data_IF_433058810077
#
_entry.id   IF_433058810077
#
_cell.length_a   1.000
_cell.length_b   1.000
_cell.length_c   1.000
_cell.angle_alpha   90.00
_cell.angle_beta   90.00
_cell.angle_gamma   90.00
#
_symmetry.space_group_name_H-M   'P 1'
#
loop_
_entity.id
_entity.type
_entity.pdbx_description
1 polymer ?
#
# COMPACT_ATOMS: atom_id res chain seq x y z
N UNK A 1 -3.32 23.31 1.60
CA UNK A 1 -3.10 22.37 2.27
C UNK A 1 -2.93 20.62 1.95
N UNK A 2 -4.23 20.47 1.77
CA UNK A 2 -4.57 19.24 1.48
C UNK A 2 -3.87 18.24 0.19
N UNK A 3 -3.30 19.48 -0.80
CA UNK A 3 -2.80 19.34 -2.25
C UNK A 3 -1.33 18.91 -2.19
N UNK A 4 -1.11 19.94 -1.22
CA UNK A 4 0.16 19.34 -0.65
C UNK A 4 0.98 18.71 0.21
N UNK A 5 0.26 18.14 0.61
CA UNK A 5 0.10 16.34 1.45
C UNK A 5 0.02 15.33 0.49
N UNK A 6 -0.87 15.34 -0.40
CA UNK A 6 -1.17 14.45 -1.47
C UNK A 6 0.69 14.61 -2.55
N UNK A 7 1.08 15.52 -3.05
CA UNK A 7 1.97 15.34 -3.78
C UNK A 7 3.38 15.10 -2.75
N UNK A 8 3.56 15.55 -1.72
CA UNK A 8 4.87 14.70 -0.75
C UNK A 8 4.52 13.59 -0.47
N UNK A 9 3.50 12.73 -0.39
CA UNK A 9 3.42 11.26 -0.33
C UNK A 9 3.25 10.66 -1.77
N UNK A 10 3.26 11.51 -3.03
CA UNK A 10 3.42 10.72 -3.96
C UNK A 10 5.24 10.79 -4.19
N UNK A 11 5.56 12.16 -4.23
CA UNK A 11 7.12 12.04 -3.70
C UNK A 11 7.84 11.10 -3.00
N UNK A 12 7.39 10.93 -1.96
CA UNK A 12 8.02 9.76 -0.97
C UNK A 12 7.70 8.60 -1.49
N UNK A 13 6.94 8.36 -2.19
CA UNK A 13 6.22 6.02 -2.61
C UNK A 13 7.54 6.51 -4.22
N UNK A 14 6.88 7.36 -4.79
CA UNK A 14 8.21 7.38 -6.11
C UNK A 14 9.62 7.65 -5.57
N UNK A 15 10.20 8.30 -4.79
CA UNK A 15 11.58 7.67 -4.33
C UNK A 15 11.65 6.53 -3.74
N UNK A 16 10.70 6.15 -3.19
CA UNK A 16 10.72 4.49 -2.54
C UNK A 16 11.16 3.99 -3.46
N UNK A 17 10.10 3.59 -4.59
CA UNK A 17 10.11 2.72 -5.47
C UNK A 17 10.88 2.63 -6.27
N UNK A 18 12.07 4.37 -7.11
CA UNK A 18 13.11 4.09 -7.59
C UNK A 18 14.47 3.58 -6.89
N UNK A 19 14.35 3.71 -5.71
CA UNK A 19 15.17 2.91 -4.78
C UNK A 19 15.50 1.44 -4.90
N UNK A 20 14.25 1.11 -4.77
CA UNK A 20 13.36 -0.36 -4.61
C UNK A 20 14.28 -0.88 -5.81
N UNK A 21 13.59 -0.49 -7.41
CA UNK A 21 13.93 -1.54 -8.40
C UNK A 21 15.61 -0.99 -8.83
N UNK A 22 16.10 -0.12 -8.35
CA UNK A 22 17.78 0.18 -8.39
C UNK A 22 18.32 -0.58 -7.59
N UNK A 23 17.93 -1.03 -6.16
CA UNK A 23 18.59 -2.58 -5.74
C UNK A 23 18.17 -3.78 -6.11
N UNK A 24 17.12 -3.97 -6.55
CA UNK A 24 16.18 -4.97 -7.14
C UNK A 24 17.28 -5.69 -8.08
N UNK A 25 17.39 -4.58 -9.31
CA UNK A 25 18.24 -4.46 -11.01
C UNK A 25 19.54 -4.76 -10.12
N UNK A 26 20.70 -4.64 -9.41
CA UNK A 26 21.43 -4.90 -9.10
C UNK A 26 22.09 -5.54 -7.93
N UNK A 27 21.04 -6.17 -7.59
CA UNK A 27 20.57 -7.75 -6.61
C UNK A 27 20.42 -8.79 -7.76
N UNK A 28 20.25 -9.03 -8.84
CA UNK A 28 19.74 -10.29 -9.49
C UNK A 28 18.40 -10.47 -9.54
N UNK A 29 17.67 -9.89 -8.42
CA UNK A 29 16.67 -10.56 -7.77
C UNK A 29 15.99 -9.90 -8.75
N UNK A 30 15.31 -10.96 -9.47
CA UNK A 30 14.41 -10.41 -10.70
C UNK A 30 12.76 -10.57 -10.23
N UNK A 31 12.32 -10.76 -9.26
CA UNK A 31 10.91 -11.41 -8.71
C UNK A 31 10.80 -9.82 -7.92
N UNK A 32 10.95 -8.47 -8.53
CA UNK A 32 10.49 -7.43 -8.58
C UNK A 32 8.36 -8.11 -8.87
N UNK A 33 7.61 -7.99 -7.80
CA UNK A 33 6.20 -8.06 -8.67
C UNK A 33 5.61 -6.63 -8.46
N UNK A 34 6.41 -6.48 -9.38
CA UNK A 34 5.84 -4.85 -9.53
C UNK A 34 5.76 -5.17 -11.40
N UNK A 35 5.59 -5.24 -12.09
CA UNK A 35 5.40 -4.62 -13.99
C UNK A 35 5.10 -3.24 -13.87
N UNK A 36 6.16 -2.21 -14.19
CA UNK A 36 6.53 -0.94 -14.59
C UNK A 36 5.51 -0.61 -15.66
N UNK A 37 5.58 -1.83 -16.65
CA UNK A 37 4.52 -1.41 -17.81
C UNK A 37 3.25 -1.64 -17.88
N UNK A 38 2.49 -2.18 -16.87
CA UNK A 38 1.51 -2.54 -16.24
C UNK A 38 1.19 -1.05 -15.24
N UNK A 39 1.72 -0.12 -14.70
CA UNK A 39 1.71 0.65 -13.87
C UNK A 39 1.75 2.18 -14.31
N UNK A 40 2.48 1.85 -15.11
CA UNK A 40 2.26 3.18 -15.96
C UNK A 40 1.34 3.12 -17.29
N UNK A 41 0.81 1.54 -17.18
CA UNK A 41 -0.53 2.07 -18.33
C UNK A 41 -1.68 2.78 -17.41
N UNK A 42 -1.38 2.12 -16.30
CA UNK A 42 -2.77 2.50 -15.11
C UNK A 42 -2.86 4.31 -14.76
N UNK A 43 -1.42 4.06 -14.56
CA UNK A 43 -1.14 5.70 -14.14
C UNK A 43 -1.52 6.75 -15.76
N UNK A 44 -1.27 6.39 -16.63
CA UNK A 44 -1.64 6.93 -17.93
C UNK A 44 -3.23 7.29 -18.41
N UNK A 45 -3.82 5.96 -18.12
CA UNK A 45 -5.18 5.79 -18.14
C UNK A 45 -5.53 7.38 -16.92
N UNK A 46 -5.28 7.46 -15.97
CA UNK A 46 -6.20 8.14 -15.05
C UNK A 46 -5.34 9.81 -15.40
N UNK A 47 -4.18 10.01 -16.26
CA UNK A 47 -4.26 10.81 -16.82
C UNK A 47 -5.03 11.93 -18.07
N UNK A 48 -5.10 10.58 -18.95
CA UNK A 48 -5.58 10.72 -20.76
C UNK A 48 -7.37 10.24 -20.55
N UNK A 49 -8.23 9.73 -19.39
CA UNK A 49 -8.92 8.84 -19.20
C UNK A 49 -8.96 7.82 -19.58
N UNK A 50 -9.82 6.91 -18.95
CA UNK A 50 -10.22 5.71 -18.70
C UNK A 50 -10.26 4.81 -19.88
N UNK A 51 -9.11 3.79 -20.27
CA UNK A 51 -8.67 2.87 -21.41
C UNK A 51 -8.47 3.53 -23.00
N UNK A 52 -8.11 4.37 -22.98
CA UNK A 52 -6.81 5.44 -23.81
C UNK A 52 -5.53 4.98 -24.49
N UNK A 53 -4.85 3.81 -23.22
CA UNK A 53 -3.77 4.00 -23.05
C UNK A 53 -3.89 1.94 -22.90
N UNK A 54 -3.58 1.32 -23.99
CA UNK A 54 -3.44 0.04 -24.03
C UNK A 54 -2.02 -0.57 -24.45
N UNK A 55 -1.99 -2.12 -23.69
CA UNK A 55 -0.76 -2.84 -24.18
C UNK A 55 -0.95 -3.06 -25.66
N UNK A 56 0.54 -2.36 -26.62
CA UNK A 56 0.54 -3.03 -27.46
C UNK A 56 0.54 -4.26 -27.98
N UNK A 57 1.43 -5.19 -26.85
CA UNK A 57 1.66 -6.49 -27.25
C UNK A 57 0.30 -7.51 -27.39
N UNK A 58 -0.79 -6.80 -26.63
CA UNK A 58 -1.96 -7.36 -26.24
C UNK A 58 -2.84 -7.45 -27.63
N UNK A 59 -2.37 -6.36 -28.81
CA UNK A 59 -3.42 -5.75 -30.08
C UNK A 59 -2.60 -6.95 -30.97
N UNK A 60 -1.08 -6.55 -30.95
CA UNK A 60 -0.54 -7.46 -32.32
C UNK A 60 0.53 -8.29 -31.01
N UNK A 61 0.66 -9.04 -31.14
CA UNK A 61 1.80 -10.21 -30.68
C UNK A 61 2.88 -9.53 -31.89
N UNK A 62 4.04 -9.34 -31.25
CA UNK A 62 5.25 -8.71 -31.72
C UNK A 62 5.38 -7.38 -32.42
N UNK A 63 4.98 -6.55 -31.77
CA UNK A 63 4.75 -4.90 -32.04
C UNK A 63 6.04 -4.70 -30.87
N UNK A 64 7.26 -4.38 -31.78
CA UNK A 64 8.88 -4.84 -30.86
C UNK A 64 8.78 -3.16 -30.24
N UNK A 65 9.31 -2.98 -29.35
CA UNK A 65 9.55 -1.87 -28.02
C UNK A 65 8.89 -0.71 -28.07
N UNK A 66 7.46 -1.49 -28.25
CA UNK A 66 6.19 -0.24 -27.74
C UNK A 66 5.36 -1.08 -26.79
N UNK A 67 5.28 -0.72 -25.32
CA UNK A 67 4.55 -1.14 -24.40
C UNK A 67 3.25 -0.55 -24.30
N UNK A 68 3.46 0.45 -24.89
CA UNK A 68 1.98 1.63 -24.46
C UNK A 68 1.46 2.25 -25.50
N UNK A 69 0.36 2.36 -26.27
CA UNK A 69 -0.52 2.90 -27.45
C UNK A 69 -1.54 3.47 -27.13
N UNK A 70 -1.87 4.80 -27.28
CA UNK A 70 -3.06 5.83 -27.36
C UNK A 70 -3.33 6.19 -28.65
N UNK A 71 -4.53 5.46 -29.31
CA UNK A 71 -4.43 5.45 -30.29
C UNK A 71 -5.43 6.70 -31.28
N UNK A 72 -6.30 7.15 -30.26
CA UNK A 72 -6.40 8.93 -30.09
C UNK A 72 -5.88 9.91 -30.21
N UNK A 73 -4.67 9.63 -29.63
CA UNK A 73 -3.88 11.20 -30.09
C UNK A 73 -2.29 10.35 -30.46
N UNK A 74 -2.65 9.46 -31.27
CA UNK A 74 -1.47 8.45 -32.06
C UNK A 74 -0.38 9.46 -31.16
N UNK A 75 -0.48 8.39 -29.54
CA UNK A 75 1.20 8.85 -29.06
C UNK A 75 1.24 6.71 -28.41
N UNK A 76 2.84 6.86 -28.53
CA UNK A 76 3.03 5.42 -27.98
C UNK A 76 4.05 5.94 -26.89
N UNK A 77 3.99 4.80 -26.08
CA UNK A 77 5.40 4.88 -24.84
C UNK A 77 5.96 3.58 -24.95
N UNK A 78 7.45 3.73 -24.21
CA UNK A 78 8.14 2.69 -24.27
C UNK A 78 8.54 3.18 -22.92
N UNK A 79 8.29 2.46 -21.47
CA UNK A 79 8.87 2.27 -20.70
C UNK A 79 10.14 1.50 -20.14
N UNK A 80 11.30 1.74 -19.55
CA UNK A 80 11.96 1.09 -19.13
C UNK A 80 13.05 1.29 -17.88
N UNK A 81 13.48 0.18 -17.10
CA UNK A 81 14.13 0.70 -15.80
C UNK A 81 15.04 1.58 -16.34
N UNK A 82 16.22 1.89 -17.59
CA UNK A 82 17.23 2.82 -17.49
C UNK A 82 17.49 2.59 -18.95
N UNK A 83 16.62 4.06 -19.71
CA UNK A 83 17.02 4.74 -21.12
C UNK A 83 18.13 5.08 -21.31
N UNK A 84 19.00 4.54 -21.72
CA UNK A 84 20.53 4.64 -21.97
C UNK A 84 20.75 5.23 -23.57
N UNK A 85 21.39 5.72 -24.04
CA UNK A 85 21.61 6.44 -25.25
C UNK A 85 21.81 5.01 -26.45
N UNK A 86 21.84 3.99 -25.85
CA UNK A 86 21.67 2.79 -26.89
C UNK A 86 20.49 2.08 -27.05
N UNK A 87 19.48 2.11 -25.80
CA UNK A 87 18.55 1.41 -25.64
C UNK A 87 17.42 2.61 -27.05
N UNK A 88 18.05 3.56 -26.57
CA UNK A 88 16.77 4.53 -26.96
C UNK A 88 17.18 5.24 -28.31
N UNK A 89 18.14 4.99 -28.80
CA UNK A 89 18.30 4.74 -30.46
C UNK A 89 18.10 3.38 -30.77
N UNK A 90 17.98 1.92 -30.32
CA UNK A 90 17.52 0.98 -30.93
C UNK A 90 16.05 1.10 -31.15
N UNK A 91 15.07 1.73 -30.10
CA UNK A 91 13.92 1.67 -29.53
C UNK A 91 13.42 2.31 -31.03
N UNK A 92 13.86 3.99 -31.27
CA UNK A 92 13.48 4.91 -32.62
C UNK A 92 13.60 3.73 -33.75
N UNK A 93 14.88 3.29 -33.74
CA UNK A 93 15.45 2.53 -35.03
C UNK A 93 14.34 1.33 -35.14
N UNK A 94 13.49 1.04 -34.49
CA UNK A 94 12.54 -0.10 -34.76
C UNK A 94 11.21 0.86 -34.61
N UNK A 95 10.70 1.67 -33.85
CA UNK A 95 9.82 2.15 -34.51
C UNK A 95 9.70 2.86 -35.81
N UNK A 96 10.70 3.44 -36.41
CA UNK A 96 11.15 3.67 -37.79
C UNK A 96 10.62 2.62 -38.48
N UNK A 97 11.42 1.38 -38.28
CA UNK A 97 11.17 0.40 -39.47
C UNK A 97 9.56 -0.44 -39.10
N UNK A 98 9.13 -0.23 -38.17
CA UNK A 98 7.96 -0.86 -37.87
C UNK A 98 6.91 0.24 -38.60
N UNK A 99 6.80 1.19 -39.06
CA UNK A 99 5.83 2.04 -39.65
C UNK A 99 4.64 2.40 -38.66
N UNK A 100 5.13 2.37 -37.42
CA UNK A 100 4.19 2.78 -36.34
C UNK A 100 3.26 3.89 -36.71
N UNK A 101 1.87 3.64 -36.93
CA UNK A 101 1.55 4.91 -37.11
C UNK A 101 0.86 5.55 -35.53
N UNK A 102 2.33 6.39 -35.08
CA UNK A 102 1.82 7.26 -34.23
C UNK A 102 2.82 8.60 -34.64
N UNK A 103 1.89 9.34 -34.08
CA UNK A 103 2.53 11.07 -34.22
C UNK A 103 3.66 11.87 -32.90
N UNK A 104 3.61 10.85 -32.12
CA UNK A 104 5.10 11.34 -30.93
C UNK A 104 4.78 9.83 -30.27
N UNK A 105 6.53 9.98 -29.39
CA UNK A 105 6.76 8.92 -28.95
C UNK A 105 7.83 9.29 -27.60
N UNK A 106 7.28 8.55 -26.81
CA UNK A 106 7.85 9.05 -25.49
C UNK A 106 8.60 7.77 -24.62
N UNK A 107 10.00 8.07 -24.32
CA UNK A 107 10.47 6.42 -23.74
C UNK A 107 11.05 7.46 -22.04
N UNK A 108 10.28 6.35 -21.42
CA UNK A 108 10.38 6.53 -20.13
C UNK A 108 11.30 6.07 -19.01
N UNK A 109 11.97 6.71 -19.28
CA UNK A 109 13.93 6.40 -17.90
C UNK A 109 13.15 6.12 -16.81
N UNK A 110 12.82 5.18 -16.13
CA UNK A 110 12.31 5.12 -14.81
C UNK A 110 13.73 5.49 -13.83
N UNK A 111 14.41 4.57 -14.00
CA UNK A 111 16.04 4.97 -12.85
C UNK A 111 16.76 6.69 -13.25
N UNK A 112 16.70 6.33 -14.88
CA UNK A 112 18.09 7.23 -15.27
C UNK A 112 17.96 6.83 -16.73
N UNK A 113 17.71 7.94 -17.27
CA UNK A 113 17.67 8.59 -18.75
C UNK A 113 18.03 9.15 -19.20
N UNK A 114 18.96 8.89 -20.84
CA UNK A 114 19.14 10.39 -21.30
C UNK A 114 18.53 11.43 -21.91
N UNK A 115 18.95 12.78 -21.84
CA UNK A 115 18.33 13.12 -22.95
C UNK A 115 18.44 13.26 -24.49
N UNK A 116 18.22 12.64 -25.43
CA UNK A 116 18.04 12.13 -26.70
C UNK A 116 16.58 12.53 -27.01
N UNK A 117 17.29 13.27 -28.46
CA UNK A 117 15.71 13.64 -28.84
C UNK A 117 15.89 13.79 -30.41
N UNK A 118 15.32 12.30 -30.66
CA UNK A 118 15.22 12.32 -32.13
C UNK A 118 13.64 12.12 -32.89
N UNK A 119 13.41 13.44 -34.33
CA UNK A 119 12.06 13.16 -34.83
C UNK A 119 11.24 13.57 -33.94
N UNK A 120 10.36 12.44 -33.87
CA UNK A 120 9.11 13.32 -32.76
C UNK A 120 9.07 12.28 -31.23
N UNK A 121 10.60 11.86 -31.03
CA UNK A 121 10.91 10.94 -29.70
C UNK A 121 10.91 11.98 -28.81
N UNK A 122 10.96 12.01 -27.76
CA UNK A 122 11.11 12.26 -26.48
C UNK A 122 11.54 11.42 -25.56
N UNK A 123 12.63 11.93 -24.55
CA UNK A 123 13.17 11.09 -23.29
C UNK A 123 12.63 11.68 -22.24
N UNK A 124 12.24 11.00 -21.40
CA UNK A 124 11.84 11.50 -20.22
C UNK A 124 11.78 10.50 -19.25
N UNK A 125 12.03 11.38 -17.84
CA UNK A 125 11.87 10.61 -16.41
C UNK A 125 11.01 10.88 -15.61
N UNK A 126 11.19 10.53 -14.15
CA UNK A 126 10.20 10.80 -13.41
C UNK A 126 9.23 12.10 -13.02
N UNK A 127 10.37 13.33 -13.12
CA UNK A 127 9.86 14.11 -13.16
C UNK A 127 9.06 14.71 -14.18
N UNK A 128 8.78 14.14 -15.33
CA UNK A 128 7.71 14.41 -16.67
C UNK A 128 5.96 13.82 -15.49
N UNK A 129 6.49 12.77 -15.11
CA UNK A 129 5.32 12.48 -14.33
C UNK A 129 4.76 13.04 -13.48
N UNK A 130 5.42 13.48 -12.47
CA UNK A 130 5.21 14.04 -11.11
C UNK A 130 4.85 15.65 -11.56
N UNK A 131 5.47 16.26 -12.94
CA UNK A 131 4.67 17.56 -13.37
C UNK A 131 3.50 17.24 -14.13
N UNK A 132 3.06 16.00 -14.60
CA UNK A 132 1.81 15.78 -14.73
C UNK A 132 1.00 15.74 -13.82
N UNK A 133 1.18 14.84 -12.74
CA UNK A 133 0.46 14.80 -11.38
C UNK A 133 -0.06 16.17 -10.74
N UNK A 134 0.91 17.01 -11.07
CA UNK A 134 0.86 18.45 -9.91
C UNK A 134 -0.34 19.27 -10.75
N UNK A 135 -0.31 19.01 -11.96
CA UNK A 135 -1.83 19.76 -13.30
C UNK A 135 -2.61 18.95 -12.98
N UNK A 136 -3.00 17.98 -12.58
CA UNK A 136 -4.14 17.33 -12.07
C UNK A 136 -5.09 17.95 -10.98
N UNK A 137 -6.70 17.59 -10.96
CA UNK A 137 -7.38 17.89 -9.69
C UNK A 137 -6.97 16.95 -8.96
N UNK A 138 -7.44 17.69 -7.34
CA UNK A 138 -6.94 16.99 -5.93
C UNK A 138 -8.09 15.41 -6.26
N UNK A 139 -9.05 15.28 -6.76
CA UNK A 139 -9.42 14.18 -6.99
C UNK A 139 -8.62 12.55 -7.68
N UNK A 140 -8.07 13.03 -8.57
CA UNK A 140 -7.31 12.63 -9.72
C UNK A 140 -5.96 12.44 -8.98
N UNK A 141 -5.09 12.96 -8.33
CA UNK A 141 -3.85 13.05 -7.61
C UNK A 141 -4.49 12.01 -6.40
N UNK A 142 -5.65 11.74 -6.00
CA UNK A 142 -5.88 10.89 -4.60
C UNK A 142 -5.81 9.43 -5.24
N UNK A 143 -6.56 9.57 -6.68
CA UNK A 143 -6.59 8.44 -7.27
C UNK A 143 -5.56 7.91 -7.42
N UNK A 144 -4.65 8.66 -8.01
CA UNK A 144 -2.74 8.63 -8.28
C UNK A 144 -2.34 7.88 -7.44
N UNK A 145 -2.40 8.62 -6.45
CA UNK A 145 -1.83 7.71 -5.13
C UNK A 145 -2.05 6.49 -4.52
N UNK A 146 -3.33 6.59 -4.44
CA UNK A 146 -3.99 5.01 -4.25
C UNK A 146 -3.36 3.76 -5.27
N UNK A 147 -3.54 4.36 -6.68
CA UNK A 147 -2.74 3.46 -7.55
C UNK A 147 -1.45 3.00 -7.21
N UNK A 148 -0.24 4.28 -6.85
CA UNK A 148 1.17 3.98 -6.39
C UNK A 148 0.62 3.15 -5.33
N UNK A 149 0.19 3.57 -4.60
CA UNK A 149 0.28 2.35 -2.95
C UNK A 149 -0.58 1.06 -3.44
N UNK A 150 -1.41 0.67 -4.39
CA UNK A 150 -1.76 -0.07 -4.74
C UNK A 150 -0.99 -1.21 -5.87
N UNK A 151 -0.05 -0.57 -6.57
CA UNK A 151 1.13 -1.24 -7.25
C UNK A 151 2.00 -1.12 -6.28
N UNK A 152 2.63 -0.86 -5.62
CA UNK A 152 3.69 -1.48 -5.07
C UNK A 152 3.49 -2.14 -3.69
N UNK A 153 4.24 -3.33 -3.73
CA UNK A 153 3.59 -4.14 -2.51
C UNK A 153 3.78 -3.79 -1.10
N UNK A 154 2.82 -2.73 -0.43
CA UNK A 154 3.37 -2.48 1.01
C UNK A 154 3.93 -3.14 1.83
N UNK A 155 3.60 -4.24 2.01
CA UNK A 155 4.32 -5.45 3.24
C UNK A 155 5.91 -5.21 2.90
N UNK A 156 6.26 -5.15 1.59
CA UNK A 156 7.97 -4.90 1.36
C UNK A 156 8.01 -3.56 1.62
N UNK A 157 7.15 -2.45 1.87
CA UNK A 157 7.50 -1.17 1.96
C UNK A 157 7.44 -0.32 3.71
N UNK A 158 7.12 -1.84 4.47
CA UNK A 158 6.78 -1.28 5.80
C UNK A 158 8.20 -1.55 6.34
N UNK A 159 8.77 -0.31 6.71
CA UNK A 159 10.05 -0.42 7.41
C UNK A 159 10.38 -1.15 8.38
N UNK A 160 9.08 -1.14 9.05
CA UNK A 160 8.61 -1.99 10.62
C UNK A 160 8.36 -3.70 9.87
N UNK A 161 9.24 -4.65 10.65
CA UNK A 161 8.62 -5.53 10.71
C UNK A 161 7.73 -6.06 10.84
N UNK A 162 6.71 -7.22 10.41
CA UNK A 162 5.90 -7.88 10.86
C UNK A 162 6.33 -7.80 12.54
N UNK A 163 7.37 -8.18 12.75
CA UNK A 163 7.41 -8.41 14.53
C UNK A 163 7.28 -6.60 15.43
N UNK A 164 7.97 -5.56 14.82
CA UNK A 164 7.52 -4.32 15.09
C UNK A 164 6.22 -3.61 15.34
N UNK A 165 5.78 -3.88 14.38
CA UNK A 165 4.70 -3.54 13.69
C UNK A 165 3.48 -3.94 14.61
N UNK A 166 3.75 -5.99 14.84
CA UNK A 166 3.36 -6.19 16.44
C UNK A 166 3.42 -5.71 17.64
N UNK A 167 4.57 -5.43 18.12
CA UNK A 167 4.82 -4.82 19.35
C UNK A 167 4.03 -3.39 19.40
N UNK A 168 3.37 -2.96 18.52
CA UNK A 168 2.50 -1.77 18.45
C UNK A 168 0.81 -2.37 18.79
N UNK A 169 0.74 -3.26 18.25
CA UNK A 169 -0.88 -3.93 18.85
C UNK A 169 -0.56 -4.34 20.16
N UNK A 170 0.66 -5.38 20.30
CA UNK A 170 0.65 -6.22 21.76
C UNK A 170 0.71 -4.75 22.53
N UNK A 171 1.11 -3.84 22.35
CA UNK A 171 1.52 -2.54 23.75
C UNK A 171 0.22 -2.13 23.46
N UNK A 172 -0.53 -2.13 23.03
CA UNK A 172 -2.15 -1.39 22.87
C UNK A 172 -3.22 -2.38 23.66
N UNK A 173 -3.00 -3.51 23.22
CA UNK A 173 -3.56 -4.39 24.29
C UNK A 173 -3.60 -4.42 25.83
N UNK A 174 -2.42 -4.52 25.95
CA UNK A 174 -1.69 -4.78 27.01
C UNK A 174 -1.59 -3.36 27.84
N UNK A 175 -1.46 -1.93 27.86
CA UNK A 175 -1.87 -1.55 28.45
C UNK A 175 -3.44 -0.76 29.02
N UNK A 176 -4.18 -1.10 28.76
CA UNK A 176 -5.96 -0.98 29.85
C UNK A 176 -6.48 -1.84 29.14
N UNK A 177 -6.65 -2.47 28.03
CA UNK A 177 -7.77 -3.51 27.82
C UNK A 177 -7.88 -5.39 28.05
N UNK A 178 -6.98 -5.69 28.38
CA UNK A 178 -7.05 -6.87 28.73
C UNK A 178 -6.32 -6.93 30.20
N UNK A 179 -5.80 -6.13 31.00
CA UNK A 179 -4.81 -6.76 31.79
C UNK A 179 -5.66 -5.80 33.34
N UNK A 180 -6.76 -5.41 33.55
CA UNK A 180 -7.40 -4.98 34.64
C UNK A 180 -8.06 -5.96 35.37
N UNK A 181 -7.18 -7.09 35.75
CA UNK A 181 -7.60 -8.61 36.11
C UNK A 181 -8.03 -8.29 37.76
N UNK A 182 -7.98 -7.27 38.03
CA UNK A 182 -8.27 -7.14 39.91
C UNK A 182 -9.83 -6.59 40.25
N UNK A 183 -10.12 -7.64 40.56
CA UNK A 183 -11.95 -7.38 41.02
C UNK A 183 -12.77 -6.54 40.72
N UNK A 184 -12.56 -5.26 40.13
CA UNK A 184 -13.59 -4.43 39.76
C UNK A 184 -12.92 -3.65 38.53
N UNK A 185 -13.42 -3.92 37.55
CA UNK A 185 -12.86 -3.04 36.61
C UNK A 185 -13.35 -1.82 36.51
N UNK A 186 -11.87 -0.37 36.57
CA UNK A 186 -12.16 1.03 36.98
C UNK A 186 -13.49 1.60 36.04
N UNK A 187 -13.57 0.79 34.57
CA UNK A 187 -14.31 1.67 33.56
C UNK A 187 -14.49 0.43 32.29
N UNK A 188 -15.92 -0.55 32.24
CA UNK A 188 -16.03 -0.96 30.82
C UNK A 188 -15.97 -0.08 29.58
N UNK A 189 -16.66 1.42 29.85
CA UNK A 189 -16.37 2.12 28.84
C UNK A 189 -14.82 2.77 28.50
N UNK A 190 -13.95 2.33 29.84
CA UNK A 190 -12.65 2.73 29.16
C UNK A 190 -11.86 1.31 28.55
N UNK A 191 -12.37 0.70 28.85
CA UNK A 191 -12.18 -0.61 27.83
C UNK A 191 -12.57 -1.07 26.05
N UNK A 192 -14.06 -0.12 26.57
CA UNK A 192 -14.26 -0.58 24.95
C UNK A 192 -13.77 0.68 24.22
N UNK A 193 -13.19 1.34 24.47
CA UNK A 193 -12.58 2.48 23.91
C UNK A 193 -11.37 2.23 23.67
N UNK A 194 -10.58 1.13 24.88
CA UNK A 194 -9.27 1.21 24.11
C UNK A 194 -9.64 -0.41 23.38
N UNK A 195 -10.40 -1.09 23.22
CA UNK A 195 -10.56 -2.34 22.18
C UNK A 195 -10.86 -1.58 21.17
N UNK A 196 -11.94 -0.48 21.09
CA UNK A 196 -12.16 0.13 19.70
C UNK A 196 -11.10 0.85 19.02
N UNK A 197 -9.94 0.73 19.55
CA UNK A 197 -8.58 1.47 19.12
C UNK A 197 -8.08 0.84 18.56
N UNK A 198 -7.88 -0.43 19.31
CA UNK A 198 -6.92 -1.97 19.05
C UNK A 198 -7.49 -2.48 17.65
N UNK A 199 -8.59 -2.43 17.66
CA UNK A 199 -9.71 -3.02 16.44
C UNK A 199 -9.13 -2.13 15.50
N UNK A 200 -9.61 -0.51 14.81
CA UNK A 200 -8.81 0.20 14.50
C UNK A 200 -7.43 0.22 13.96
N UNK A 201 -6.51 -0.04 14.85
CA UNK A 201 -5.20 0.14 14.89
C UNK A 201 -4.80 -1.37 13.78
N UNK A 202 -4.98 -2.65 14.08
CA UNK A 202 -5.12 -3.87 13.63
C UNK A 202 -6.00 -4.12 12.30
N UNK A 203 -7.04 -2.95 11.70
CA UNK A 203 -7.90 -3.38 10.92
C UNK A 203 -7.12 -2.49 9.64
N UNK A 204 -6.97 -1.33 10.55
CA UNK A 204 -6.63 0.06 9.17
C UNK A 204 -5.09 0.65 9.38
N UNK A 205 -4.44 -0.13 10.22
CA UNK A 205 -2.77 0.11 10.76
C UNK A 205 -2.95 1.63 11.67
N UNK A 206 -4.23 2.81 11.78
CA UNK A 206 -4.47 3.45 11.74
C UNK A 206 -5.58 3.95 13.32
N UNK A 207 -4.66 4.71 14.46
CA UNK A 207 -5.69 5.19 15.29
C UNK A 207 -6.27 6.18 15.15
N UNK A 208 -7.20 7.05 15.82
CA UNK A 208 -7.73 7.74 15.83
C UNK A 208 -6.93 9.22 16.90
N UNK A 209 -5.88 8.93 17.16
CA UNK A 209 -4.98 9.26 18.44
C UNK A 209 -3.77 9.37 17.47
N UNK A 210 -3.52 10.31 17.52
CA UNK A 210 -1.83 11.13 16.50
C UNK A 210 -0.88 10.36 17.06
N UNK A 211 0.07 9.60 16.13
CA UNK A 211 1.41 9.78 16.21
C UNK A 211 1.07 8.17 17.17
N UNK A 212 -0.07 7.08 16.83
CA UNK A 212 0.01 6.05 16.62
C UNK A 212 -0.45 5.35 15.47
N UNK A 213 0.40 3.89 14.38
CA UNK A 213 0.10 3.48 13.44
C UNK A 213 1.19 2.26 13.40
N UNK A 214 0.64 1.27 13.01
CA UNK A 214 1.34 0.14 12.41
C UNK A 214 0.81 0.20 10.56
N UNK A 215 1.24 -1.04 10.20
CA UNK A 215 0.46 -1.51 8.77
C UNK A 215 -0.34 -2.15 8.84
N UNK A 216 -1.60 -1.92 7.88
CA UNK A 216 -3.16 -2.61 7.88
C UNK A 216 -2.99 -3.89 7.82
N UNK A 217 -3.70 -4.72 8.27
CA UNK A 217 -3.97 -6.51 8.30
C UNK A 217 -3.57 -6.78 7.25
N UNK A 218 -3.62 -6.26 5.63
CA UNK A 218 -3.46 -6.51 4.33
C UNK A 218 -1.81 -6.61 4.11
N UNK A 219 -1.01 -5.90 4.87
CA UNK A 219 0.56 -5.36 5.04
C UNK A 219 1.02 -6.32 5.89
N UNK A 220 0.15 -7.66 6.81
CA UNK A 220 1.43 -8.23 7.21
C UNK A 220 1.42 -9.90 6.42
N UNK A 221 2.05 -11.10 6.96
CA UNK A 221 2.17 -11.93 5.70
C UNK A 221 0.88 -13.11 6.25
N UNK A 222 1.11 -13.96 4.99
CA UNK A 222 -0.50 -14.33 5.55
C UNK A 222 -1.15 -15.55 6.83
N UNK A 223 -0.07 -15.88 7.63
CA UNK A 223 -0.23 -16.45 9.01
C UNK A 223 -0.49 -15.19 10.09
N UNK A 224 0.08 -14.43 9.95
CA UNK A 224 0.15 -13.30 10.86
C UNK A 224 -1.34 -12.49 10.62
N UNK A 225 -2.42 -12.69 9.14
CA UNK A 225 -3.18 -11.58 8.62
C UNK A 225 -4.49 -12.83 9.53
N UNK A 226 -4.23 -14.72 9.15
CA UNK A 226 -4.99 -14.89 10.35
C UNK A 226 -5.41 -14.61 11.70
N UNK A 227 -4.20 -14.91 12.73
CA UNK A 227 -3.92 -14.40 13.50
C UNK A 227 -4.25 -13.47 14.04
N UNK A 228 -4.19 -11.94 13.84
CA UNK A 228 -4.55 -11.07 14.05
C UNK A 228 -5.88 -10.89 13.51
N UNK A 229 -6.88 -11.54 12.58
CA UNK A 229 -8.29 -11.28 12.49
C UNK A 229 -8.98 -12.00 13.12
N UNK A 230 -8.30 -13.09 13.81
CA UNK A 230 -8.88 -13.80 15.19
C UNK A 230 -9.35 -13.23 16.35
N UNK A 231 -7.99 -12.29 16.60
CA UNK A 231 -8.24 -11.09 17.89
C UNK A 231 -9.01 -10.61 17.59
N UNK A 232 -8.75 -9.55 16.19
CA UNK A 232 -10.17 -8.36 15.75
C UNK A 232 -11.45 -9.25 16.17
N UNK A 233 -11.95 -10.53 15.83
CA UNK A 233 -13.46 -10.69 15.84
C UNK A 233 -13.67 -11.28 17.23
N UNK A 234 -12.72 -11.32 18.39
CA UNK A 234 -12.75 -11.96 19.65
C UNK A 234 -12.85 -9.98 20.38
N UNK A 235 -12.32 -9.02 19.74
CA UNK A 235 -12.26 -7.73 20.11
C UNK A 235 -13.77 -7.22 20.04
N UNK A 236 -13.95 -7.33 18.72
CA UNK A 236 -15.89 -6.99 18.59
C UNK A 236 -16.42 -7.72 19.20
N UNK A 237 -16.69 -9.02 19.36
CA UNK A 237 -17.02 -9.99 20.53
C UNK A 237 -17.51 -9.24 21.66
N UNK A 238 -16.70 -8.99 22.50
CA UNK A 238 -16.25 -8.36 23.57
C UNK A 238 -17.11 -6.92 23.24
N UNK A 239 -16.78 -6.37 22.45
CA UNK A 239 -17.20 -4.62 22.57
C UNK A 239 -19.08 -5.25 22.10
N UNK A 240 -19.57 -6.36 21.29
CA UNK A 240 -20.83 -6.66 21.17
C UNK A 240 -21.55 -6.49 22.53
N UNK A 241 -21.16 -7.56 23.48
CA UNK A 241 -21.16 -8.16 24.31
C UNK A 241 -21.83 -6.88 25.25
N UNK A 242 -20.78 -5.76 25.85
CA UNK A 242 -20.98 -4.73 26.45
C UNK A 242 -22.01 -3.53 25.80
N UNK A 243 -22.05 -3.43 24.36
CA UNK A 243 -23.49 -2.56 24.10
C UNK A 243 -24.69 -2.87 24.29
N UNK A 244 -24.70 -4.55 24.03
CA UNK A 244 -25.77 -5.09 24.60
C UNK A 244 -26.54 -4.93 25.85
N UNK A 245 -25.24 -4.76 26.65
CA UNK A 245 -25.72 -4.84 28.28
C UNK A 245 -25.62 -3.33 28.69
N UNK A 246 -25.40 -2.51 27.62
CA UNK A 246 -25.88 -0.80 27.77
C UNK A 246 -26.99 0.07 28.28
N UNK A 247 -27.40 0.27 29.67
CA UNK A 247 -28.50 1.00 29.75
C UNK A 247 -28.14 2.42 30.49
N UNK A 248 -28.54 3.68 29.93
CA UNK A 248 -29.09 4.69 30.22
C UNK A 248 -27.32 5.52 30.72
N UNK A 249 -26.51 4.77 29.61
CA UNK A 249 -24.72 4.92 29.38
C UNK A 249 -24.04 4.51 30.00
N UNK A 250 -24.62 3.40 31.53
CA UNK A 250 -23.79 2.57 31.52
C UNK A 250 -24.02 1.00 30.93
N UNK A 251 -22.49 0.62 31.12
CA UNK A 251 -22.45 -0.64 31.01
C UNK A 251 -22.63 -1.71 32.46
N UNK A 252 -24.04 -2.83 32.50
CA UNK A 252 -24.86 -3.35 33.40
C UNK A 252 -24.56 -4.74 32.83
N UNK A 253 -23.73 -5.51 33.25
CA UNK A 253 -23.36 -6.85 32.82
C UNK A 253 -23.67 -7.98 33.90
N UNK A 254 -24.65 -9.16 33.31
CA UNK A 254 -24.56 -10.13 34.05
C UNK A 254 -23.48 -11.54 34.52
N UNK A 255 -23.15 -12.42 35.17
CA UNK A 255 -22.38 -12.66 35.46
C UNK A 255 -22.09 -13.38 34.35
N UNK A 256 -22.87 -14.38 33.44
CA UNK A 256 -22.17 -14.99 32.43
C UNK A 256 -21.87 -14.02 31.22
N UNK A 257 -22.16 -12.68 31.62
CA UNK A 257 -21.58 -11.40 30.42
C UNK A 257 -20.45 -11.52 30.59
N UNK A 258 -19.59 -11.20 31.83
CA UNK A 258 -18.44 -10.88 32.75
C UNK A 258 -17.77 -12.03 32.33
N UNK A 259 -18.23 -13.68 32.52
CA UNK A 259 -17.41 -14.74 32.25
C UNK A 259 -16.93 -14.94 31.07
N UNK A 260 -17.72 -14.74 30.17
CA UNK A 260 -17.41 -14.90 28.80
C UNK A 260 -16.66 -13.33 28.19
N UNK A 261 -16.58 -12.48 28.77
CA UNK A 261 -15.59 -11.15 27.86
C UNK A 261 -14.12 -11.81 28.96
N UNK A 262 -14.01 -12.36 29.99
CA UNK A 262 -12.74 -12.89 30.40
C UNK A 262 -12.16 -13.67 30.00
N UNK A 263 -13.01 -14.64 29.52
CA UNK A 263 -13.08 -16.07 28.08
C UNK A 263 -11.88 -15.70 27.39
N UNK A 264 -12.58 -14.19 26.70
CA UNK A 264 -12.23 -13.92 25.47
C UNK A 264 -11.10 -13.26 25.83
N UNK A 265 -10.65 -12.66 27.11
CA UNK A 265 -9.56 -11.39 26.72
C UNK A 265 -8.33 -12.80 26.89
N UNK A 266 -8.63 -13.48 27.60
CA UNK A 266 -8.02 -14.99 27.60
C UNK A 266 -7.60 -15.32 26.33
N UNK A 267 -7.95 -15.93 25.89
CA UNK A 267 -8.11 -16.40 24.53
C UNK A 267 -7.20 -15.00 23.86
N UNK A 268 -7.42 -13.99 23.43
CA UNK A 268 -6.75 -12.99 23.23
C UNK A 268 -4.96 -12.75 23.73
N UNK A 269 -4.47 -13.29 25.00
CA UNK A 269 -3.76 -13.03 25.47
C UNK A 269 -3.13 -14.44 25.09
N UNK A 270 -3.73 -15.31 24.79
CA UNK A 270 -3.19 -16.89 24.60
C UNK A 270 -2.69 -16.87 22.78
N UNK A 271 -3.62 -15.87 22.29
CA UNK A 271 -2.93 -15.93 20.51
C UNK A 271 -2.00 -14.61 20.75
N UNK A 272 -1.81 -13.58 21.30
CA UNK A 272 -0.64 -12.62 21.27
C UNK A 272 0.44 -13.47 21.83
N UNK A 273 0.12 -14.46 22.79
CA UNK A 273 1.39 -14.97 23.12
C UNK A 273 2.21 -16.32 22.12
N UNK A 274 1.24 -16.55 21.39
CA UNK A 274 1.26 -17.43 20.45
C UNK A 274 2.29 -16.67 19.49
N UNK A 275 1.59 -15.75 18.49
CA UNK A 275 2.10 -14.76 17.55
C UNK A 275 4.00 -14.21 18.21
N UNK A 276 3.79 -13.71 19.10
CA UNK A 276 5.18 -13.24 19.45
C UNK A 276 6.51 -14.27 19.74
N UNK A 277 5.89 -15.93 20.30
CA UNK A 277 6.52 -16.97 19.97
C UNK A 277 6.80 -17.34 18.41
N UNK A 278 6.00 -17.23 17.55
CA UNK A 278 6.59 -17.55 16.57
C UNK A 278 7.53 -15.80 15.84
N UNK A 279 7.03 -15.00 16.39
CA UNK A 279 7.93 -13.85 15.94
C UNK A 279 9.43 -13.70 16.45
N UNK A 280 9.57 -15.22 17.12
CA UNK A 280 10.62 -14.69 17.90
C UNK A 280 11.37 -13.89 19.21
N UNK A 281 9.97 -13.69 19.69
CA UNK A 281 10.09 -13.12 20.90
C UNK A 281 9.89 -13.44 22.21
N UNK A 282 10.47 -12.99 22.79
CA UNK A 282 10.26 -13.34 24.55
C UNK A 282 8.67 -13.63 24.53
N UNK A 283 8.26 -14.50 25.24
CA UNK A 283 6.91 -14.88 26.26
C UNK A 283 6.75 -14.52 27.12
N UNK A 284 6.13 -13.51 27.33
CA UNK A 284 5.13 -12.83 28.29
C UNK A 284 4.63 -14.07 29.10
#
# INVERSE_FOLDING_TARGET
>A
MQDQFVMNQVTALFSFLKHHVDLSTKTTLNDIGFSLETFFMDLFNKFDGENNWVNANVENLNQPAIDLINRKSKHALQVTVRADSTKIKKTIEMYEKHKVDVDKITIIGFLHHTNYKKNNSETVGIDYITRRIKGCSLVQKTEILDLIKNSIPVHVLSPLSDSDCFDVIQRMLDRSALRDDRYCEGSYEDMIRGLKEAKDLITSGVTSKVGISTKPISGYTEPLQSELSDIEYKISDIIRICNRSKRDNFVILSMNEKIEIDRLKDEIINQMNLISSSLGKKKY
#
